data_IF_572113687698
#
_entry.id   IF_572113687698
#
_cell.length_a   1.000
_cell.length_b   1.000
_cell.length_c   1.000
_cell.angle_alpha   90.00
_cell.angle_beta   90.00
_cell.angle_gamma   90.00
#
_symmetry.space_group_name_H-M   'P 1'
#
loop_
_entity.id
_entity.type
_entity.pdbx_description
1 polymer ?
#
# COMPACT_ATOMS: atom_id res chain seq x y z
N UNK A 1 4.54 -7.48 26.88
CA UNK A 1 4.15 -6.36 27.36
C UNK A 1 2.94 -6.22 26.40
N UNK A 2 1.52 -5.68 26.60
CA UNK A 2 0.56 -5.01 25.72
C UNK A 2 0.10 -6.08 24.25
N UNK A 3 -1.01 -6.76 24.44
CA UNK A 3 -1.49 -7.55 23.51
C UNK A 3 -2.57 -6.07 22.85
N UNK A 4 -2.71 -5.41 22.03
CA UNK A 4 -3.14 -4.49 21.29
C UNK A 4 -4.51 -5.12 21.02
N UNK A 5 -5.33 -4.39 21.98
CA UNK A 5 -7.07 -4.70 22.12
C UNK A 5 -7.80 -4.36 20.37
N UNK A 6 -8.04 -5.51 19.55
CA UNK A 6 -8.55 -5.52 18.40
C UNK A 6 -9.78 -5.49 18.96
N UNK A 7 -10.84 -4.61 19.28
CA UNK A 7 -12.28 -4.63 19.23
C UNK A 7 -12.97 -5.44 18.12
N UNK A 8 -13.20 -7.00 17.95
CA UNK A 8 -13.65 -7.36 17.24
C UNK A 8 -15.40 -7.50 16.88
N UNK A 9 -15.91 -6.21 16.74
CA UNK A 9 -17.23 -5.92 16.73
C UNK A 9 -17.23 -5.69 15.76
N UNK A 10 -17.85 -6.59 14.51
CA UNK A 10 -18.82 -6.18 13.23
C UNK A 10 -19.69 -5.29 13.48
N UNK A 11 -19.52 -4.17 12.88
CA UNK A 11 -20.78 -3.44 12.51
C UNK A 11 -20.67 -1.80 13.20
N UNK A 12 -19.23 -1.35 14.15
CA UNK A 12 -18.95 -0.20 14.67
C UNK A 12 -17.82 0.03 14.27
N UNK A 13 -17.79 1.40 14.16
CA UNK A 13 -16.44 2.52 12.94
C UNK A 13 -15.46 2.51 14.74
N UNK A 14 -14.31 2.18 13.93
CA UNK A 14 -13.04 2.07 15.39
C UNK A 14 -12.95 3.87 15.40
N UNK A 15 -12.85 3.47 16.86
CA UNK A 15 -12.49 5.32 17.55
C UNK A 15 -11.29 4.81 18.01
N UNK A 16 -10.27 5.28 17.18
CA UNK A 16 -8.88 5.35 17.44
C UNK A 16 -8.13 6.36 18.26
N UNK A 17 -7.59 5.80 19.85
CA UNK A 17 -6.30 6.23 20.79
C UNK A 17 -5.96 7.54 19.96
N UNK A 18 -4.58 8.08 20.74
CA UNK A 18 -3.81 8.28 20.27
C UNK A 18 -2.55 8.10 19.30
N UNK A 19 -2.12 6.98 20.28
CA UNK A 19 -1.31 6.33 19.63
C UNK A 19 -0.91 5.37 18.24
N UNK A 20 -2.86 4.74 18.15
CA UNK A 20 -3.72 4.60 16.36
C UNK A 20 -3.29 5.62 15.77
N UNK A 21 -3.63 6.59 16.30
CA UNK A 21 -3.54 8.13 15.33
C UNK A 21 -2.52 8.13 14.98
N UNK A 22 -1.25 8.30 15.87
CA UNK A 22 0.14 8.35 15.30
C UNK A 22 0.04 7.24 14.28
N UNK A 23 0.06 6.14 14.43
CA UNK A 23 0.20 5.04 13.46
C UNK A 23 -0.05 5.12 12.14
N UNK A 24 -1.34 5.58 12.52
CA UNK A 24 -2.46 5.72 11.08
C UNK A 24 -2.08 7.09 10.27
N UNK A 25 -1.11 8.31 11.21
CA UNK A 25 -0.57 9.26 10.24
C UNK A 25 0.73 8.80 9.94
N UNK A 26 1.88 8.35 10.31
CA UNK A 26 2.98 8.12 10.01
C UNK A 26 3.13 6.70 8.48
N UNK A 27 1.81 5.91 8.41
CA UNK A 27 1.34 5.12 7.28
C UNK A 27 1.09 5.91 6.56
N UNK A 28 -0.22 7.14 6.52
CA UNK A 28 -0.29 8.05 5.92
C UNK A 28 0.68 8.81 5.27
N UNK A 29 1.68 9.40 6.03
CA UNK A 29 2.57 10.08 5.52
C UNK A 29 4.17 9.31 4.46
N UNK A 30 4.03 7.80 4.69
CA UNK A 30 5.09 7.23 4.07
C UNK A 30 4.47 6.82 2.53
N UNK A 31 2.95 6.50 2.83
CA UNK A 31 2.53 6.35 1.17
C UNK A 31 2.17 7.57 0.43
N UNK A 32 2.05 8.71 1.17
CA UNK A 32 2.46 10.16 0.51
C UNK A 32 3.71 9.84 -0.50
N UNK A 33 4.80 9.78 0.70
CA UNK A 33 5.89 9.82 0.09
C UNK A 33 6.29 8.98 -1.15
N UNK A 34 5.59 7.53 -1.32
CA UNK A 34 5.78 6.66 -1.84
C UNK A 34 5.21 7.00 -3.48
N UNK A 35 4.23 7.04 -3.39
CA UNK A 35 3.19 8.27 -4.57
C UNK A 35 4.29 9.36 -5.14
N UNK A 36 4.92 10.26 -4.39
CA UNK A 36 5.56 11.19 -5.13
C UNK A 36 6.64 10.80 -5.63
N UNK A 37 7.36 9.57 -4.89
CA UNK A 37 8.73 8.65 -5.74
C UNK A 37 7.96 8.01 -7.03
N UNK A 38 7.35 7.69 -6.97
CA UNK A 38 6.81 6.72 -8.15
C UNK A 38 6.59 7.86 -9.92
N UNK A 39 5.55 8.78 -9.49
CA UNK A 39 4.87 9.20 -9.73
C UNK A 39 5.98 9.46 -10.98
N UNK A 40 6.91 10.31 -11.00
CA UNK A 40 8.25 10.54 -12.46
C UNK A 40 8.31 9.42 -13.36
N UNK A 41 8.33 7.92 -12.54
CA UNK A 41 8.82 6.73 -13.31
C UNK A 41 7.47 6.13 -14.27
N UNK A 42 5.61 7.12 -13.88
CA UNK A 42 5.09 6.29 -14.98
C UNK A 42 4.99 7.46 -16.15
N UNK A 43 6.03 6.67 -17.09
CA UNK A 43 6.12 7.11 -18.17
C UNK A 43 5.87 6.30 -19.96
N UNK A 44 5.52 6.73 -20.95
CA UNK A 44 5.46 5.86 -21.68
C UNK A 44 6.30 5.16 -22.08
N UNK A 45 6.24 3.68 -21.97
CA UNK A 45 6.68 2.36 -22.25
C UNK A 45 7.27 1.22 -21.23
N UNK A 46 7.03 2.49 -19.83
CA UNK A 46 6.92 1.51 -18.83
C UNK A 46 6.13 0.31 -18.26
N UNK A 47 6.37 -0.65 -17.90
CA UNK A 47 5.68 -1.76 -18.33
C UNK A 47 5.30 -1.56 -16.30
N UNK A 48 3.73 -2.18 -15.82
CA UNK A 48 3.20 -2.20 -14.89
C UNK A 48 4.00 -2.85 -13.83
N UNK A 49 4.59 -3.95 -13.91
CA UNK A 49 5.84 -4.77 -13.32
C UNK A 49 6.78 -4.03 -12.87
N UNK A 50 7.16 -3.25 -13.33
CA UNK A 50 8.46 -2.23 -13.15
C UNK A 50 7.67 -1.39 -12.10
N UNK A 51 7.00 -0.80 -12.49
CA UNK A 51 6.54 0.25 -10.91
C UNK A 51 6.11 -0.57 -9.89
N UNK A 52 5.52 -2.02 -10.01
CA UNK A 52 5.47 -2.67 -8.98
C UNK A 52 6.74 -3.23 -8.07
N UNK A 53 7.84 -3.17 -8.85
CA UNK A 53 9.17 -3.67 -8.43
C UNK A 53 9.96 -2.00 -7.80
N UNK A 54 9.66 -0.81 -8.18
CA UNK A 54 10.02 0.49 -7.44
C UNK A 54 9.12 0.62 -6.15
N UNK A 55 7.92 0.13 -6.30
CA UNK A 55 7.61 0.61 -4.79
C UNK A 55 7.87 -0.28 -3.91
N UNK A 56 7.58 -2.41 -4.43
CA UNK A 56 8.40 -2.74 -3.52
C UNK A 56 9.30 -2.48 -2.86
N UNK A 57 10.56 -2.29 -4.09
CA UNK A 57 12.26 -2.00 -3.38
C UNK A 57 12.08 -0.64 -2.66
N UNK A 58 10.78 0.51 -2.60
CA UNK A 58 11.41 1.64 -2.22
C UNK A 58 10.83 1.22 -0.85
N UNK A 59 9.28 0.28 -0.71
CA UNK A 59 8.66 0.33 0.69
C UNK A 59 9.42 -0.65 1.47
N UNK A 60 10.59 -1.45 1.33
CA UNK A 60 11.03 -2.54 2.23
C UNK A 60 12.90 -1.63 2.40
N UNK A 61 12.84 -0.82 1.50
CA UNK A 61 13.93 0.31 2.01
C UNK A 61 13.36 1.52 3.02
N UNK A 62 12.64 1.71 3.09
CA UNK A 62 12.25 2.27 4.24
C UNK A 62 11.51 1.64 5.24
N UNK A 63 11.69 0.47 5.75
CA UNK A 63 11.65 -0.45 7.01
C UNK A 63 9.75 -0.94 6.51
N UNK A 64 9.09 -0.32 5.60
CA UNK A 64 7.88 -0.85 6.05
C UNK A 64 7.61 -2.36 4.91
N UNK A 65 6.21 -2.88 4.98
CA UNK A 65 5.82 -3.49 4.03
C UNK A 65 4.81 -3.37 3.16
N UNK A 66 4.76 -4.06 2.21
CA UNK A 66 3.52 -3.61 1.42
C UNK A 66 2.34 -4.26 1.12
N UNK A 67 1.63 -3.63 1.72
CA UNK A 67 0.00 -4.56 2.18
C UNK A 67 -0.59 -4.85 1.18
N UNK A 68 -0.43 -4.43 -0.37
CA UNK A 68 -1.41 -5.59 -1.01
C UNK A 68 -0.69 -7.20 -0.92
N UNK A 69 0.48 -7.32 -0.86
CA UNK A 69 1.53 -8.51 -1.19
C UNK A 69 1.07 -9.69 -0.51
N UNK A 70 0.44 -10.46 -1.25
CA UNK A 70 -0.24 -11.55 -0.14
C UNK A 70 -1.86 -11.22 0.36
N UNK A 71 -2.14 -10.25 0.27
CA UNK A 71 -3.45 -10.24 0.75
C UNK A 71 -4.86 -10.87 -0.16
N UNK A 72 -5.44 -11.63 0.32
CA UNK A 72 -6.03 -12.55 0.01
C UNK A 72 -5.53 -13.16 -1.24
N UNK A 73 -4.42 -13.63 -1.20
CA UNK A 73 -3.84 -14.18 -2.09
C UNK A 73 -3.07 -13.27 -3.59
N UNK A 74 -3.39 -12.02 -3.30
CA UNK A 74 -2.99 -10.93 -4.08
C UNK A 74 -1.41 -11.16 -4.27
N UNK A 75 -1.35 -10.92 -5.53
CA UNK A 75 0.34 -11.68 -5.94
C UNK A 75 1.52 -10.47 -6.35
N UNK A 76 1.18 -9.36 -6.05
CA UNK A 76 2.03 -8.17 -6.19
C UNK A 76 1.81 -7.29 -4.98
N UNK A 77 3.08 -6.14 -5.13
CA UNK A 77 2.93 -4.83 -4.37
C UNK A 77 2.01 -3.50 -4.31
N UNK A 78 1.10 -3.57 -5.42
CA UNK A 78 0.12 -2.97 -5.70
C UNK A 78 -0.45 -2.77 -6.85
N UNK A 79 -1.56 -2.28 -6.50
CA UNK A 79 -2.32 -2.12 -7.98
C UNK A 79 -2.39 -1.66 -8.39
N UNK A 80 -2.44 -1.94 -10.22
CA UNK A 80 -2.20 -1.26 -11.31
C UNK A 80 -2.86 -1.07 -12.65
N UNK A 81 -4.29 0.16 -12.71
CA UNK A 81 -5.71 0.02 -13.20
C UNK A 81 -5.34 0.60 -14.15
N UNK A 82 -5.34 0.05 -15.28
CA UNK A 82 -4.89 0.92 -16.91
C UNK A 82 -6.05 0.91 -17.47
N UNK A 83 -6.74 1.86 -18.07
CA UNK A 83 -7.81 2.10 -19.01
C UNK A 83 -9.07 2.03 -18.35
N UNK A 84 -9.66 0.69 -19.18
CA UNK A 84 -11.19 0.13 -18.25
C UNK A 84 -11.00 -1.35 -17.30
N UNK A 85 -9.77 -0.90 -16.75
CA UNK A 85 -9.65 -1.51 -15.45
C UNK A 85 -10.31 -0.50 -14.49
N UNK A 86 -11.40 -1.04 -13.59
CA UNK A 86 -11.92 -0.64 -12.58
C UNK A 86 -10.35 0.20 -11.51
N UNK A 87 -10.36 -0.84 -11.02
CA UNK A 87 -9.43 -1.20 -9.68
C UNK A 87 -8.95 -2.54 -9.52
N UNK A 88 -8.07 -3.25 -8.81
CA UNK A 88 -7.43 -4.15 -8.27
C UNK A 88 -6.79 -5.14 -9.27
N UNK A 89 -6.16 -3.81 -10.92
CA UNK A 89 -5.35 -4.47 -11.93
C UNK A 89 -4.12 -5.26 -11.58
N UNK A 90 -3.61 -6.32 -11.76
CA UNK A 90 -2.69 -6.99 -11.47
C UNK A 90 -1.64 -6.81 -12.28
N UNK A 91 0.04 -6.00 -12.09
CA UNK A 91 0.77 -5.46 -12.69
C UNK A 91 1.76 -6.74 -13.12
N UNK A 92 1.72 -6.17 -14.80
CA UNK A 92 2.05 -7.18 -15.68
C UNK A 92 3.10 -6.55 -16.30
N UNK A 93 3.04 -7.00 -17.95
CA UNK A 93 4.15 -6.78 -18.88
C UNK A 93 3.72 -5.57 -19.64
#
# INVERSE_FOLDING_TARGET
MQALGRSKTKGKVPIYNEDEREGLRTAGRFNSQLMDFIRPHVQPGITTIELDRLVYEYTLDHGHTPACLGYKKYPNSICTSVNEIVCHGIPNR
#
